data_IF_726463878003
#
_entry.id   IF_726463878003
#
_cell.length_a   1.000
_cell.length_b   1.000
_cell.length_c   1.000
_cell.angle_alpha   90.00
_cell.angle_beta   90.00
_cell.angle_gamma   90.00
#
_symmetry.space_group_name_H-M   'P 1'
#
loop_
_entity.id
_entity.type
_entity.pdbx_description
1 polymer ?
#
# COMPACT_ATOMS: atom_id res chain seq x y z
N UNK A 1 17.24 -6.12 2.34
CA UNK A 1 16.38 -6.04 1.09
C UNK A 1 17.27 -6.25 0.43
N UNK A 2 17.22 -7.67 -0.61
CA UNK A 2 18.28 -7.73 -1.91
C UNK A 2 17.60 -6.88 -2.96
N UNK A 3 18.64 -6.96 -3.61
CA UNK A 3 18.19 -5.87 -4.83
C UNK A 3 18.72 -6.86 -6.14
N UNK A 4 17.70 -6.66 -7.53
CA UNK A 4 17.70 -7.39 -8.37
C UNK A 4 17.64 -6.45 -9.20
N UNK A 5 18.42 -6.51 -10.29
CA UNK A 5 18.53 -5.82 -11.75
C UNK A 5 17.09 -6.61 -12.25
N UNK A 6 16.35 -5.48 -12.96
CA UNK A 6 15.11 -6.56 -13.66
C UNK A 6 15.25 -7.92 -14.83
N UNK A 7 16.30 -7.75 -15.38
CA UNK A 7 16.68 -8.90 -16.21
C UNK A 7 17.15 -10.20 -14.96
N UNK A 8 18.10 -10.03 -14.38
CA UNK A 8 18.90 -10.96 -13.36
C UNK A 8 16.95 -11.21 -12.36
N UNK A 9 16.29 -10.42 -11.89
CA UNK A 9 14.72 -10.79 -11.56
C UNK A 9 14.01 -11.60 -12.55
N UNK A 10 14.07 -11.11 -13.45
CA UNK A 10 13.36 -12.10 -14.71
C UNK A 10 13.66 -13.45 -15.21
N UNK A 11 15.17 -13.81 -14.71
CA UNK A 11 15.37 -15.16 -15.20
C UNK A 11 15.85 -15.91 -13.88
N UNK A 12 15.57 -15.29 -12.39
CA UNK A 12 15.27 -15.97 -11.62
C UNK A 12 14.01 -15.39 -10.61
N UNK A 13 13.02 -15.75 -11.42
CA UNK A 13 11.71 -14.85 -10.55
C UNK A 13 11.29 -16.32 -9.60
N UNK A 14 11.15 -17.25 -9.82
CA UNK A 14 11.23 -18.19 -8.60
C UNK A 14 11.88 -17.98 -7.62
N UNK A 15 13.35 -17.91 -7.70
CA UNK A 15 14.17 -17.27 -6.22
C UNK A 15 13.63 -16.04 -5.68
N UNK A 16 13.49 -14.86 -6.48
CA UNK A 16 13.17 -13.62 -5.89
C UNK A 16 11.64 -13.85 -5.09
N UNK A 17 10.40 -14.52 -5.41
CA UNK A 17 9.45 -15.15 -4.51
C UNK A 17 9.66 -15.99 -3.51
N UNK A 18 10.58 -16.97 -3.72
CA UNK A 18 10.65 -17.47 -2.17
C UNK A 18 11.56 -16.67 -1.44
N UNK A 19 12.37 -15.94 -1.78
CA UNK A 19 12.97 -14.78 -0.08
C UNK A 19 12.19 -13.82 -0.33
N UNK A 20 11.06 -13.62 -1.32
CA UNK A 20 9.76 -12.18 -0.97
C UNK A 20 9.23 -13.46 0.23
N UNK A 21 8.75 -14.59 0.51
CA UNK A 21 8.42 -15.49 1.39
C UNK A 21 8.92 -15.29 2.68
N UNK A 22 10.10 -15.89 2.54
CA UNK A 22 10.94 -15.94 3.71
C UNK A 22 11.80 -15.08 4.16
N UNK A 23 12.72 -14.13 3.37
CA UNK A 23 13.65 -13.25 3.57
C UNK A 23 12.90 -11.93 4.04
N UNK A 24 11.77 -11.60 3.65
CA UNK A 24 10.85 -10.59 3.11
C UNK A 24 11.32 -9.75 1.94
N UNK A 25 10.56 -8.55 1.59
CA UNK A 25 10.65 -7.90 0.22
C UNK A 25 11.96 -7.86 -0.46
N UNK A 26 11.72 -7.56 -1.80
CA UNK A 26 12.93 -7.78 -2.87
C UNK A 26 12.94 -6.43 -3.77
N UNK A 27 14.01 -5.75 -3.59
CA UNK A 27 13.57 -4.62 -4.68
C UNK A 27 14.01 -5.00 -5.84
N UNK A 28 13.26 -5.03 -7.22
CA UNK A 28 13.54 -4.99 -8.55
C UNK A 28 14.29 -3.67 -8.61
N UNK A 29 15.16 -3.25 -9.56
CA UNK A 29 15.66 -2.08 -10.36
C UNK A 29 16.26 -2.07 -12.05
N UNK A 30 15.52 -0.67 -12.33
CA UNK A 30 16.06 -1.00 -13.78
C UNK A 30 17.29 0.41 -14.21
N UNK A 31 18.63 -0.24 -14.47
CA UNK A 31 19.80 0.96 -14.79
C UNK A 31 20.06 1.60 -13.44
N UNK A 32 19.53 0.21 -12.44
CA UNK A 32 20.35 1.03 -11.49
C UNK A 32 19.38 1.33 -10.16
N UNK A 33 18.29 2.35 -10.40
CA UNK A 33 17.34 2.89 -10.00
C UNK A 33 15.85 1.90 -9.64
N UNK A 34 15.83 1.69 -8.38
CA UNK A 34 14.39 1.43 -7.81
C UNK A 34 13.15 1.22 -8.95
N UNK A 35 12.29 0.12 -8.98
CA UNK A 35 11.23 -0.01 -9.69
C UNK A 35 10.16 -0.38 -9.55
N UNK A 36 10.69 -2.05 -8.73
CA UNK A 36 9.22 -2.24 -8.12
C UNK A 36 10.00 -3.10 -6.83
N UNK A 37 8.88 -3.37 -6.15
CA UNK A 37 9.05 -4.70 -5.02
C UNK A 37 8.47 -5.31 -4.76
N UNK A 38 8.89 -6.62 -4.99
CA UNK A 38 8.19 -8.03 -4.96
C UNK A 38 8.06 -8.09 -3.25
N UNK A 39 7.02 -8.31 -2.74
CA UNK A 39 6.80 -8.80 -1.57
C UNK A 39 5.60 -10.35 -1.50
N UNK A 40 5.60 -11.19 0.01
CA UNK A 40 4.56 -12.28 -0.48
C UNK A 40 3.36 -11.86 -0.37
N UNK A 41 2.19 -12.53 -0.82
CA UNK A 41 1.25 -12.08 -1.18
C UNK A 41 0.42 -11.68 0.36
N UNK A 42 0.85 -12.72 1.38
CA UNK A 42 -0.07 -12.60 2.96
C UNK A 42 0.52 -11.23 3.45
N UNK A 43 1.81 -10.65 3.51
CA UNK A 43 2.48 -9.36 3.84
C UNK A 43 1.63 -8.66 3.05
N UNK A 44 1.75 -8.25 1.58
CA UNK A 44 0.77 -7.15 1.04
C UNK A 44 -0.61 -7.62 1.49
N UNK A 45 -1.58 -8.21 1.52
CA UNK A 45 -2.66 -8.78 1.92
C UNK A 45 -2.76 -7.75 3.87
N UNK A 46 -1.65 -7.93 4.42
CA UNK A 46 -1.91 -7.91 5.69
C UNK A 46 -1.67 -6.20 5.55
N UNK A 47 -0.59 -5.16 4.45
CA UNK A 47 0.03 -4.44 4.92
C UNK A 47 -1.38 -3.43 3.81
N UNK A 48 -2.32 -4.21 2.97
CA UNK A 48 -3.17 -3.54 2.32
C UNK A 48 -4.51 -3.28 3.13
N UNK A 49 -4.58 -4.11 4.59
CA UNK A 49 -5.83 -3.77 5.16
C UNK A 49 -5.89 -2.20 6.02
N UNK A 50 -6.64 -1.68 5.45
CA UNK A 50 -6.52 -0.70 7.30
C UNK A 50 -6.66 -0.72 8.48
N UNK A 51 -5.04 -0.44 8.73
CA UNK A 51 -5.17 -0.20 10.49
C UNK A 51 -6.49 0.00 11.79
N UNK A 52 -7.46 0.58 10.78
CA UNK A 52 -8.87 0.27 10.93
C UNK A 52 -9.49 1.13 10.63
N UNK A 53 -11.20 0.13 10.67
CA UNK A 53 -12.49 0.99 10.05
C UNK A 53 -12.29 2.44 10.18
N UNK A 54 -12.99 2.96 9.36
CA UNK A 54 -13.56 4.61 9.15
C UNK A 54 -14.45 4.61 10.53
N UNK A 55 -15.01 3.67 10.85
CA UNK A 55 -16.01 3.87 12.07
C UNK A 55 -15.14 3.85 13.55
N UNK A 56 -13.97 2.90 13.43
CA UNK A 56 -13.50 2.63 14.55
C UNK A 56 -12.14 4.15 14.85
N UNK A 57 -11.88 4.45 13.75
CA UNK A 57 -10.66 5.78 13.71
C UNK A 57 -11.94 6.91 14.07
N UNK A 58 -13.36 7.23 13.79
CA UNK A 58 -14.28 8.26 14.54
C UNK A 58 -14.70 8.02 15.50
N UNK A 59 -14.42 6.58 16.15
CA UNK A 59 -15.13 6.02 17.89
C UNK A 59 -14.72 6.95 18.78
N UNK A 60 -13.96 7.96 18.58
CA UNK A 60 -13.33 8.80 19.78
C UNK A 60 -14.30 10.32 19.68
N UNK A 61 -15.08 10.58 18.39
CA UNK A 61 -15.61 11.50 18.32
C UNK A 61 -17.15 11.30 18.77
N UNK A 62 -17.33 10.27 19.46
CA UNK A 62 -18.68 9.78 19.94
C UNK A 62 -19.13 9.97 21.44
N UNK A 63 -19.87 11.15 21.63
CA UNK A 63 -19.85 11.86 23.18
C UNK A 63 -18.60 13.56 22.60
N UNK A 64 -18.40 13.81 21.79
CA UNK A 64 -17.66 15.01 21.72
C UNK A 64 -18.41 15.99 21.45
N UNK A 65 -19.48 16.23 21.60
CA UNK A 65 -20.69 17.20 21.24
C UNK A 65 -20.57 17.93 19.93
N UNK A 66 -19.42 17.67 19.32
CA UNK A 66 -19.66 17.95 17.88
C UNK A 66 -21.05 17.59 17.17
N UNK A 67 -21.45 18.81 16.76
CA UNK A 67 -22.80 18.85 16.07
C UNK A 67 -22.75 18.69 14.20
N UNK A 68 -22.01 17.78 13.73
CA UNK A 68 -22.20 17.88 12.03
C UNK A 68 -23.85 17.85 11.43
N UNK A 69 -23.48 18.56 10.48
CA UNK A 69 -24.29 18.51 9.57
C UNK A 69 -24.12 18.03 7.97
N UNK A 70 -24.62 17.32 7.50
CA UNK A 70 -24.21 16.85 5.81
C UNK A 70 -24.62 17.99 5.25
N UNK A 71 -23.52 18.81 4.44
CA UNK A 71 -23.24 19.83 3.81
C UNK A 71 -24.63 19.07 2.08
N UNK A 72 -25.27 19.82 2.07
CA UNK A 72 -26.02 19.53 0.73
C UNK A 72 -25.40 20.82 -0.49
N UNK A 73 -24.61 21.56 -0.44
CA UNK A 73 -23.92 22.26 -1.11
C UNK A 73 -23.41 21.23 -2.56
N UNK A 74 -23.75 22.09 -4.08
CA UNK A 74 -22.60 21.18 -5.10
C UNK A 74 -21.58 21.41 -4.80
N UNK A 75 -21.09 20.38 -5.33
CA UNK A 75 -19.80 20.77 -5.59
C UNK A 75 -19.66 21.91 -6.42
N UNK A 76 -18.35 22.60 -5.89
CA UNK A 76 -17.68 23.54 -6.69
C UNK A 76 -18.08 23.52 -8.53
N UNK A 77 -18.47 24.20 -8.94
CA UNK A 77 -18.18 24.31 -10.61
C UNK A 77 -17.01 24.69 -10.74
N UNK A 78 -16.56 23.36 -11.82
CA UNK A 78 -15.04 23.32 -11.90
C UNK A 78 -15.31 23.77 -13.86
N UNK A 79 -15.22 24.87 -14.08
CA UNK A 79 -14.78 25.77 -15.13
C UNK A 79 -13.19 24.60 -15.80
N UNK A 80 -13.63 23.81 -16.84
CA UNK A 80 -12.56 23.20 -17.56
C UNK A 80 -12.40 23.66 -18.78
#
# INVERSE_FOLDING_TARGET
>A
MKTWPLQDAKNQFSQVVELAQTDGPQTVTKQGEPVAVVVSAGEFKRRARPKESVLEFFAPLKGSGIRLKRNRDLPRNREL
#
